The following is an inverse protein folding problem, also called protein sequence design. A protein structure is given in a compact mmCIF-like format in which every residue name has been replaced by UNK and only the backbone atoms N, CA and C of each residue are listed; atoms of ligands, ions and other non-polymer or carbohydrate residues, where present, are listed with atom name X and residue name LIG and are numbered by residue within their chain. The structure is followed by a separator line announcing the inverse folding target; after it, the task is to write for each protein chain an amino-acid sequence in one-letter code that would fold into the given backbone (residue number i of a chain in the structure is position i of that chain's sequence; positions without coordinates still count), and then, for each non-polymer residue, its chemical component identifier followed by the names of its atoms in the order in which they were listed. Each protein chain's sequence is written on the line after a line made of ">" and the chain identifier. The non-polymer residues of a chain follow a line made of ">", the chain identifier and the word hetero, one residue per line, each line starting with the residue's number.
data_IF_219624997585
#
_entry.id   IF_219624997585
#
_cell.length_a   1.000
_cell.length_b   1.000
_cell.length_c   1.000
_cell.angle_alpha   90.00
_cell.angle_beta   90.00
_cell.angle_gamma   90.00
#
_symmetry.space_group_name_H-M   'P 1'
#
loop_
_entity.id
_entity.type
_entity.pdbx_description
1 polymer ?
#
# COMPACT_ATOMS: atom_id res chain seq x y z
N UNK A 1 -1.28 10.02 6.17
CA UNK A 1 -0.72 9.19 5.91
C UNK A 1 0.89 8.78 6.84
N UNK A 2 1.14 9.20 8.00
CA UNK A 2 2.30 9.42 8.72
C UNK A 2 1.55 7.91 9.46
N UNK A 3 0.11 8.32 9.95
CA UNK A 3 -0.19 7.24 11.29
C UNK A 3 -0.37 5.86 10.57
N UNK A 4 -0.82 5.91 9.16
CA UNK A 4 -0.95 4.70 8.23
C UNK A 4 0.62 3.95 8.31
N UNK A 5 1.44 4.33 7.87
CA UNK A 5 3.14 4.21 7.86
C UNK A 5 3.59 3.14 8.86
N UNK A 6 2.75 3.35 9.72
CA UNK A 6 3.63 2.82 11.61
C UNK A 6 2.56 0.95 11.18
N UNK A 7 1.90 0.78 10.22
CA UNK A 7 1.62 -0.58 10.02
C UNK A 7 2.85 -1.80 9.64
N UNK A 8 3.03 -2.82 10.25
CA UNK A 8 3.90 -4.12 10.21
C UNK A 8 4.16 -4.04 8.65
N UNK A 9 5.37 -4.16 8.24
CA UNK A 9 5.89 -5.15 7.08
C UNK A 9 6.99 -6.32 7.10
N UNK A 10 6.96 -6.51 5.83
CA UNK A 10 7.88 -8.11 5.96
C UNK A 10 9.29 -7.50 6.18
N UNK A 11 10.22 -7.86 7.28
CA UNK A 11 11.28 -7.23 7.75
C UNK A 11 11.33 -5.65 7.46
N UNK A 12 10.23 -4.81 7.85
CA UNK A 12 10.24 -3.54 8.01
C UNK A 12 10.12 -3.14 6.33
N UNK A 13 10.32 -3.62 5.75
CA UNK A 13 10.92 -2.67 4.41
C UNK A 13 10.16 -1.90 4.28
N UNK A 14 8.80 -1.67 4.14
CA UNK A 14 8.20 -0.56 4.26
C UNK A 14 7.68 -0.29 2.20
N UNK A 15 7.27 -1.50 1.72
CA UNK A 15 6.98 -1.39 0.14
C UNK A 15 6.26 -0.69 -0.50
N UNK A 16 5.03 0.43 0.56
CA UNK A 16 4.31 0.92 -0.35
C UNK A 16 4.91 2.56 -0.64
N UNK A 17 4.29 3.05 -1.51
CA UNK A 17 4.38 4.02 -2.09
C UNK A 17 2.80 4.81 -2.50
N UNK A 18 3.03 6.03 -2.60
CA UNK A 18 1.42 6.44 -3.25
C UNK A 18 1.33 8.37 -3.61
N UNK A 19 0.51 8.09 -4.76
CA UNK A 19 0.81 9.32 -5.23
C UNK A 19 -0.83 9.92 -4.55
N UNK A 20 -0.60 10.97 -4.03
CA UNK A 20 -2.62 11.72 -3.91
C UNK A 20 -2.53 12.10 -5.10
N UNK A 21 -4.04 12.15 -5.41
CA UNK A 21 -4.53 12.93 -6.54
C UNK A 21 -5.97 13.50 -6.04
N UNK A 22 -5.82 14.88 -5.98
CA UNK A 22 -6.65 16.04 -4.89
C UNK A 22 -7.19 16.68 -5.62
N UNK A 23 -6.71 17.04 -7.53
CA UNK A 23 -7.19 17.80 -7.94
C UNK A 23 -7.93 17.58 -9.33
N UNK A 24 -8.62 18.36 -9.72
CA UNK A 24 -9.69 18.00 -10.57
C UNK A 24 -9.05 17.66 -11.96
N UNK A 25 -7.47 18.02 -12.34
CA UNK A 25 -7.13 17.48 -13.91
C UNK A 25 -6.38 16.04 -13.27
N UNK A 26 -6.08 15.51 -12.05
CA UNK A 26 -5.02 14.60 -11.86
C UNK A 26 -6.78 13.66 -11.15
N UNK A 27 -7.89 13.78 -11.21
CA UNK A 27 -8.92 12.96 -11.30
C UNK A 27 -9.34 12.78 -12.12
N UNK A 28 -9.27 13.86 -13.21
CA UNK A 28 -9.69 13.49 -14.68
C UNK A 28 -8.82 12.16 -15.42
N UNK A 29 -7.45 12.48 -15.22
CA UNK A 29 -6.36 11.72 -15.57
C UNK A 29 -6.22 10.06 -14.90
N UNK A 30 -6.67 9.99 -13.81
CA UNK A 30 -6.58 9.01 -13.25
C UNK A 30 -8.23 8.13 -13.42
N UNK A 31 -8.89 8.99 -14.22
CA UNK A 31 -10.38 8.35 -14.65
C UNK A 31 -10.45 8.12 -15.61
N UNK A 32 -9.15 7.92 -16.69
CA UNK A 32 -8.92 6.97 -17.86
C UNK A 32 -8.58 5.83 -17.50
N UNK A 33 -8.15 5.43 -16.23
CA UNK A 33 -7.54 3.96 -15.54
C UNK A 33 -8.96 3.26 -14.81
N UNK A 34 -9.62 4.38 -14.39
CA UNK A 34 -10.15 3.96 -12.86
C UNK A 34 -11.79 3.31 -13.49
N UNK A 35 -12.06 1.90 -13.39
CA UNK A 35 -13.57 1.82 -13.68
C UNK A 35 -14.82 2.57 -12.60
N UNK A 36 -14.25 2.69 -11.18
CA UNK A 36 -15.54 3.12 -10.47
C UNK A 36 -15.23 4.85 -10.63
N UNK A 37 -15.44 5.15 -11.96
CA UNK A 37 -15.60 6.29 -12.26
C UNK A 37 -16.41 7.56 -11.22
N UNK A 38 -17.39 7.09 -10.83
CA UNK A 38 -18.00 7.89 -9.68
C UNK A 38 -17.93 8.62 -8.30
N UNK A 39 -17.19 7.46 -7.66
CA UNK A 39 -15.86 7.46 -6.72
C UNK A 39 -14.77 8.22 -7.17
N UNK A 40 -13.90 8.09 -8.09
CA UNK A 40 -12.86 9.20 -8.81
C UNK A 40 -13.40 10.10 -8.90
N UNK A 41 -14.59 10.77 -9.30
CA UNK A 41 -14.96 12.11 -9.41
C UNK A 41 -15.37 13.02 -8.40
N UNK A 42 -16.14 12.18 -7.51
CA UNK A 42 -17.13 12.60 -5.95
C UNK A 42 -16.07 12.54 -5.32
N UNK A 43 -15.16 11.52 -4.95
CA UNK A 43 -14.20 11.92 -4.23
C UNK A 43 -13.26 13.30 -3.35
N UNK A 44 -12.73 13.29 -2.53
CA UNK A 44 -12.22 14.97 -1.80
C UNK A 44 -10.93 14.31 -2.23
N UNK A 45 -10.00 13.12 -2.53
CA UNK A 45 -9.21 12.87 -3.05
C UNK A 45 -9.43 11.30 -3.30
N UNK A 46 -7.72 10.68 -4.22
CA UNK A 46 -7.81 9.68 -4.33
C UNK A 46 -6.45 9.09 -4.09
N UNK A 47 -5.79 8.01 -3.40
CA UNK A 47 -4.91 7.67 -3.50
C UNK A 47 -4.44 6.79 -4.69
N UNK A 48 -3.58 6.45 -5.20
CA UNK A 48 -3.10 5.58 -5.90
C UNK A 48 -1.65 4.83 -4.96
N UNK A 49 -2.42 3.79 -4.27
CA UNK A 49 -1.15 2.89 -3.49
C UNK A 49 -0.56 1.97 -5.07
N UNK A 50 0.83 1.79 -4.50
CA UNK A 50 2.10 1.35 -5.28
C UNK A 50 2.79 0.41 -4.40
N UNK A 51 2.99 -0.41 -4.91
CA UNK A 51 4.30 -1.47 -4.28
C UNK A 51 5.45 -1.22 -5.35
N UNK A 52 6.56 -0.88 -4.46
CA UNK A 52 8.23 -1.03 -4.42
C UNK A 52 8.75 -2.49 -4.82
N UNK A 53 9.48 -3.03 -6.24
CA UNK A 53 10.05 -4.12 -6.25
C UNK A 53 11.26 -4.04 -5.18
N UNK A 54 12.18 -2.68 -5.53
CA UNK A 54 13.21 -2.33 -5.26
C UNK A 54 13.35 -1.96 -3.43
N UNK A 55 12.56 -2.43 -2.99
CA UNK A 55 11.87 -2.33 -1.91
C UNK A 55 13.64 -2.16 -0.62
N UNK A 56 14.58 -3.34 -1.26
CA UNK A 56 15.65 -3.15 -0.57
C UNK A 56 16.67 -2.50 -0.82
N UNK A 57 16.73 -1.60 -1.47
CA UNK A 57 17.59 -0.27 -1.65
C UNK A 57 16.82 0.61 -0.54
N UNK A 58 16.18 0.40 0.03
CA UNK A 58 15.87 1.44 1.02
C UNK A 58 16.57 0.42 2.58
N UNK A 59 17.55 -0.16 2.50
CA UNK A 59 17.86 -1.11 3.60
C UNK A 59 18.39 -0.21 4.55
N UNK A 60 19.54 0.81 3.85
CA UNK A 60 20.09 1.69 5.08
C UNK A 60 19.47 2.71 5.26
N UNK A 61 18.74 3.11 4.43
CA UNK A 61 17.53 4.54 4.61
C UNK A 61 16.95 3.71 5.87
N UNK A 62 16.20 3.04 6.17
CA UNK A 62 15.42 2.02 7.09
C UNK A 62 16.37 1.66 8.46
N UNK A 63 17.19 1.08 7.71
CA UNK A 63 18.06 0.09 8.86
C UNK A 63 19.35 1.32 9.77
N UNK A 64 19.77 2.40 8.92
CA UNK A 64 20.54 3.50 9.35
C UNK A 64 19.72 4.74 10.59
N UNK A 65 18.75 4.53 10.24
CA UNK A 65 17.98 5.61 11.17
C UNK A 65 17.89 4.82 12.46
N UNK A 66 17.37 3.74 12.36
CA UNK A 66 17.07 2.20 13.72
C UNK A 66 18.38 2.80 14.27
N UNK A 67 19.93 3.00 13.87
CA UNK A 67 20.96 2.80 14.23
C UNK A 67 20.95 4.44 14.97
N UNK A 68 21.16 5.00 14.09
CA UNK A 68 20.63 6.48 14.56
C UNK A 68 20.28 6.78 16.06
N UNK A 69 18.83 6.20 16.07
CA UNK A 69 17.48 6.53 17.33
C UNK A 69 18.19 5.37 18.06
N UNK A 70 19.30 4.47 18.12
CA UNK A 70 19.81 3.63 19.57
C UNK A 70 18.86 2.62 19.70
N UNK A 71 17.89 1.77 18.64
CA UNK A 71 16.85 1.01 18.41
C UNK A 71 17.98 -0.37 17.66
N UNK A 72 18.74 -0.29 17.21
CA UNK A 72 19.93 -1.28 17.48
C UNK A 72 21.43 -0.92 16.64
N UNK A 73 22.27 -1.59 16.90
CA UNK A 73 23.53 -1.41 16.81
C UNK A 73 24.03 -1.66 15.11
N UNK A 74 25.45 -0.83 14.72
CA UNK A 74 25.80 -1.25 13.35
C UNK A 74 26.22 -2.60 13.28
N UNK A 75 27.05 -3.45 13.93
CA UNK A 75 26.90 -4.70 14.05
C UNK A 75 25.84 -5.98 13.91
N UNK A 76 24.48 -5.31 14.45
CA UNK A 76 23.32 -5.93 14.29
C UNK A 76 22.77 -5.93 12.77
N UNK A 77 23.03 -4.47 12.55
CA UNK A 77 22.30 -3.97 10.86
C UNK A 77 23.18 -4.70 9.94
N UNK A 78 24.97 -4.87 9.92
CA UNK A 78 25.14 -5.56 9.19
C UNK A 78 25.31 -7.26 9.25
N UNK A 79 25.12 -7.31 9.74
CA UNK A 79 24.60 -8.95 10.55
C UNK A 79 23.16 -9.63 9.73
N UNK A 80 22.24 -8.25 10.00
CA UNK A 80 20.66 -8.49 9.03
C UNK A 80 20.83 -8.14 7.66
N UNK A 81 21.68 -7.29 7.28
CA UNK A 81 21.88 -7.03 6.01
C UNK A 81 22.66 -8.57 4.80
N UNK A 82 23.67 -9.20 5.55
CA UNK A 82 24.29 -10.58 5.30
C UNK A 82 23.00 -11.32 5.21
N UNK A 83 22.54 -11.56 6.49
CA UNK A 83 21.28 -12.67 6.36
C UNK A 83 20.33 -12.28 5.00
N UNK A 84 19.69 -11.16 4.69
CA UNK A 84 18.81 -10.73 3.95
C UNK A 84 19.28 -10.62 2.30
N UNK A 85 20.49 -10.28 2.15
CA UNK A 85 20.89 -10.32 0.79
C UNK A 85 20.72 -11.70 0.11
N UNK A 86 21.25 -12.65 0.78
CA UNK A 86 21.25 -14.08 0.25
C UNK A 86 19.92 -14.58 -0.42
N UNK A 87 18.78 -14.08 0.72
CA UNK A 87 17.23 -14.76 1.01
C UNK A 87 16.88 -13.59 0.00
N UNK A 88 17.02 -12.33 -0.42
CA UNK A 88 16.18 -11.33 -1.56
C UNK A 88 16.71 -12.00 -3.09
N UNK A 89 17.91 -12.45 -3.00
CA UNK A 89 19.05 -12.81 -4.57
C UNK A 89 17.93 -14.17 -4.73
N UNK A 90 17.49 -14.90 -4.10
CA UNK A 90 16.97 -16.07 -4.32
C UNK A 90 15.45 -15.87 -4.47
N UNK A 91 14.77 -14.96 -3.79
CA UNK A 91 13.26 -14.55 -4.51
C UNK A 91 13.14 -14.07 -5.67
N UNK A 92 12.05 -15.25 -6.00
CA UNK A 92 11.72 -15.09 -7.25
C UNK A 92 10.79 -13.41 -7.46
N UNK A 93 10.78 -13.57 -8.93
CA UNK A 93 10.14 -11.75 -8.93
C UNK A 93 8.40 -11.80 -8.68
N UNK A 94 7.81 -13.23 -8.64
CA UNK A 94 6.75 -13.48 -8.36
C UNK A 94 6.53 -13.90 -6.46
N UNK A 95 7.57 -14.27 -6.11
CA UNK A 95 7.48 -13.81 -4.87
C UNK A 95 7.13 -12.43 -4.13
N UNK A 96 8.23 -11.66 -4.74
CA UNK A 96 8.74 -10.30 -4.08
C UNK A 96 7.45 -9.67 -4.64
N UNK A 97 6.29 -9.65 -5.92
CA UNK A 97 5.25 -9.48 -6.17
C UNK A 97 4.45 -9.88 -4.71
N UNK A 98 3.77 -10.92 -4.85
CA UNK A 98 3.28 -11.22 -3.32
C UNK A 98 3.52 -10.71 -2.05
N UNK A 99 4.75 -10.77 -1.74
CA UNK A 99 4.65 -10.43 -0.21
C UNK A 99 4.78 -8.28 -0.33
N UNK A 100 5.13 -7.92 -1.44
CA UNK A 100 4.47 -6.78 -1.61
C UNK A 100 2.90 -6.35 -1.94
N UNK A 101 2.18 -6.90 -2.27
CA UNK A 101 0.85 -7.51 -1.78
C UNK A 101 0.23 -7.18 -0.96
N UNK A 102 0.93 -8.20 0.08
CA UNK A 102 0.64 -8.62 1.01
C UNK A 102 1.25 -7.72 1.91
N UNK A 103 2.07 -6.71 2.12
CA UNK A 103 2.32 -5.65 2.89
C UNK A 103 1.75 -4.48 2.41
N UNK A 104 1.86 -4.27 1.45
CA UNK A 104 0.53 -3.08 0.43
C UNK A 104 -0.80 -3.37 1.04
N UNK A 105 -1.12 -4.94 1.38
CA UNK A 105 -2.61 -4.76 1.80
C UNK A 105 -2.99 -4.84 3.60
N UNK A 106 -1.95 -4.98 4.12
CA UNK A 106 -1.86 -4.73 5.70
C UNK A 106 -2.08 -3.25 5.46
N UNK A 107 -0.89 -2.19 4.77
CA UNK A 107 -1.12 -0.83 5.02
C UNK A 107 -2.54 -0.11 4.62
N UNK A 108 -3.18 -0.69 3.73
CA UNK A 108 -4.35 0.06 3.18
C UNK A 108 -5.72 -0.53 3.96
N UNK A 109 -5.36 -1.32 4.87
CA UNK A 109 -6.45 -1.98 5.75
C UNK A 109 -5.81 -0.50 7.51
N UNK A 110 -4.65 -0.12 7.67
CA UNK A 110 -4.38 0.29 8.57
C UNK A 110 -5.10 1.94 7.89
N UNK A 111 -4.74 2.46 7.06
CA UNK A 111 -4.96 3.65 6.09
C UNK A 111 -6.83 4.10 6.27
N UNK A 112 -7.34 2.74 5.77
CA UNK A 112 -8.84 2.81 5.50
C UNK A 112 -9.59 3.23 7.33
N UNK A 113 -8.72 2.79 8.72
CA UNK A 113 -9.22 2.57 9.94
C UNK A 113 -8.53 3.56 10.24
N UNK A 114 -7.34 4.29 10.08
CA UNK A 114 -7.13 5.66 10.25
C UNK A 114 -7.79 6.81 9.48
N UNK A 115 -8.39 7.11 8.15
CA UNK A 115 -9.28 7.71 7.99
C UNK A 115 -10.76 7.23 8.39
N UNK A 116 -11.38 6.35 8.81
CA UNK A 116 -12.59 6.16 9.55
C UNK A 116 -12.33 6.83 10.55
N UNK A 117 -11.81 6.42 11.41
CA UNK A 117 -11.12 7.26 12.79
C UNK A 117 -11.22 8.57 12.75
N UNK A 118 -10.87 9.29 11.93
CA UNK A 118 -10.64 10.63 11.29
C UNK A 118 -12.14 11.57 11.22
N UNK A 119 -13.33 10.81 10.83
CA UNK A 119 -14.51 11.07 10.73
C UNK A 119 -14.86 11.07 8.91
N UNK A 120 -13.91 10.47 8.33
CA UNK A 120 -14.21 10.31 6.71
C UNK A 120 -14.15 8.89 6.44
N UNK A 121 -14.70 8.57 5.01
CA UNK A 121 -15.26 6.98 4.42
C UNK A 121 -13.97 6.94 3.96
N UNK A 122 -14.07 5.64 3.26
CA UNK A 122 -12.78 5.39 1.83
C UNK A 122 -13.36 4.56 1.50
N UNK A 123 -13.32 3.67 -0.06
CA UNK A 123 -13.54 2.58 -0.49
C UNK A 123 -12.52 2.51 -1.27
N UNK A 124 -11.81 1.00 -1.19
CA UNK A 124 -10.60 0.26 -1.52
C UNK A 124 -10.99 -0.34 -3.18
N UNK A 125 -11.00 0.06 -3.94
CA UNK A 125 -10.82 -0.28 -5.24
C UNK A 125 -9.88 -1.02 -5.69
N UNK A 126 -9.97 -1.97 -6.36
CA UNK A 126 -9.09 -3.09 -7.19
C UNK A 126 -9.65 -3.08 -8.35
N UNK A 127 -10.70 -2.80 -9.08
CA UNK A 127 -10.93 -2.57 -10.63
C UNK A 127 -10.34 -1.59 -11.07
N UNK A 128 -9.32 -1.47 -11.75
CA UNK A 128 -8.28 -0.53 -12.75
C UNK A 128 -7.40 -1.14 -13.25
N UNK A 129 -7.38 -0.54 -14.66
CA UNK A 129 -6.26 -1.01 -15.43
C UNK A 129 -4.87 -0.22 -14.76
N UNK A 130 -4.15 -1.18 -14.47
CA UNK A 130 -2.96 -1.06 -13.80
C UNK A 130 -1.68 -0.79 -14.73
N UNK A 131 -1.75 -1.39 -15.98
CA UNK A 131 -0.73 -0.33 -16.97
C UNK A 131 -0.85 0.94 -17.05
N UNK A 132 -2.32 1.07 -17.66
CA UNK A 132 -2.68 2.58 -18.08
C UNK A 132 -2.66 3.50 -16.52
N UNK A 133 -2.49 3.24 -15.77
CA UNK A 133 -1.76 3.98 -14.17
C UNK A 133 -0.55 3.88 -14.59
N UNK A 134 0.10 2.83 -14.72
CA UNK A 134 1.70 2.94 -14.83
C UNK A 134 2.30 4.28 -15.82
N UNK A 135 1.29 3.77 -17.25
CA UNK A 135 1.43 4.85 -18.38
C UNK A 135 0.87 6.27 -17.78
N UNK A 136 0.27 6.36 -17.33
CA UNK A 136 -0.45 8.18 -16.72
C UNK A 136 0.65 8.81 -15.99
N UNK A 137 0.79 7.40 -14.91
CA UNK A 137 1.78 8.36 -14.08
C UNK A 137 3.24 7.89 -13.98
N UNK A 138 3.92 8.12 -15.45
CA UNK A 138 5.07 7.68 -15.98
C UNK A 138 5.77 6.71 -14.71
N UNK A 139 5.34 5.61 -14.58
CA UNK A 139 5.88 5.36 -12.88
C UNK A 139 7.09 4.35 -13.07
N UNK A 140 8.13 4.34 -12.56
CA UNK A 140 9.51 3.42 -12.60
C UNK A 140 9.16 1.80 -12.72
N UNK A 141 9.78 1.33 -13.63
CA UNK A 141 9.41 -0.68 -13.65
C UNK A 141 9.43 -1.14 -12.30
N UNK A 142 9.88 -0.52 -11.27
CA UNK A 142 10.04 -1.15 -9.93
C UNK A 142 8.93 -0.74 -9.18
N UNK A 143 8.11 0.18 -9.54
CA UNK A 143 6.68 0.55 -9.09
C UNK A 143 5.73 0.07 -9.89
N UNK A 144 4.68 -0.45 -9.14
CA UNK A 144 3.42 -1.49 -9.49
C UNK A 144 2.24 -0.89 -8.97
N UNK A 145 1.12 -0.69 -10.03
CA UNK A 145 0.12 -0.12 -9.21
C UNK A 145 -0.80 -1.20 -8.47
N UNK A 146 -1.34 -1.10 -7.13
CA UNK A 146 -1.07 -2.14 -6.21
C UNK A 146 -3.27 -2.14 -6.11
N UNK A 147 -3.60 -0.83 -5.43
CA UNK A 147 -5.00 -0.71 -5.54
C UNK A 147 -5.33 0.66 -5.53
N UNK A 148 -5.91 1.43 -5.91
CA UNK A 148 -6.88 2.97 -5.76
C UNK A 148 -7.75 3.28 -4.42
N UNK A 149 -7.96 4.20 -3.47
CA UNK A 149 -8.62 4.20 -2.16
C UNK A 149 -9.57 5.53 -2.76
N UNK A 150 -10.57 5.56 -2.70
CA UNK A 150 -11.38 6.88 -2.71
C UNK A 150 -11.40 7.62 -1.12
N UNK A 151 -11.14 8.28 -0.94
CA UNK A 151 -11.60 9.28 0.40
C UNK A 151 -12.77 10.55 0.63
N UNK A 152 -13.04 10.44 1.08
CA UNK A 152 -14.19 11.84 1.15
C UNK A 152 -15.01 11.77 2.59
N UNK A 153 -16.21 12.61 2.36
CA UNK A 153 -17.32 12.41 3.34
C UNK A 153 -18.25 11.71 2.98
N UNK A 154 -18.96 10.71 3.57
CA UNK A 154 -19.76 10.19 2.70
C UNK A 154 -20.96 10.76 2.43
N UNK A 155 -21.73 10.73 1.45
CA UNK A 155 -23.18 11.47 1.42
C UNK A 155 -24.32 10.41 1.26
N UNK A 156 -24.05 9.57 1.33
CA UNK A 156 -25.13 8.11 1.46
C UNK A 156 -24.65 6.87 2.57
N UNK A 157 -25.31 6.30 3.14
CA UNK A 157 -24.50 5.00 3.65
C UNK A 157 -24.40 3.74 2.77
N UNK A 158 -23.29 3.24 2.59
CA UNK A 158 -22.74 1.91 2.51
C UNK A 158 -24.13 0.97 1.61
N UNK A 159 -23.87 0.40 0.69
CA UNK A 159 -24.84 -0.61 0.68
C UNK A 159 -24.87 -1.66 1.82
N UNK A 160 -25.92 -2.61 2.24
CA UNK A 160 -25.56 -3.48 3.21
C UNK A 160 -24.87 -4.40 2.17
N UNK A 161 -24.18 -5.04 3.52
CA UNK A 161 -23.55 -6.39 2.52
C UNK A 161 -23.21 -7.17 3.76
N UNK A 162 -23.28 -9.01 3.30
CA UNK A 162 -22.86 -10.06 4.38
C UNK A 162 -21.29 -10.35 4.57
N UNK A 163 -21.77 -10.98 5.62
CA UNK A 163 -19.88 -12.01 6.41
C UNK A 163 -19.96 -12.97 6.57
N UNK A 164 -19.51 -13.93 6.14
CA UNK A 164 -19.43 -15.14 6.95
C UNK A 164 -19.09 -15.25 8.28
N UNK A 165 -19.73 -16.11 9.47
CA UNK A 165 -19.40 -16.44 10.84
C UNK A 165 -18.13 -16.90 10.80
N UNK A 166 -17.15 -16.57 11.62
CA UNK A 166 -16.12 -16.85 12.17
C UNK A 166 -16.33 -18.37 12.66
N UNK A 167 -16.90 -18.84 12.85
CA UNK A 167 -17.22 -20.65 13.10
C UNK A 167 -17.09 -21.19 11.71
N UNK A 168 -17.74 -20.47 10.66
CA UNK A 168 -17.65 -21.30 9.45
C UNK A 168 -16.30 -20.88 8.43
N UNK A 169 -15.20 -20.31 9.12
CA UNK A 169 -14.11 -20.52 8.47
C UNK A 169 -12.81 -20.38 9.34
N UNK A 170 -12.80 -21.22 10.51
CA UNK A 170 -12.05 -21.71 11.38
C UNK A 170 -11.87 -22.95 11.49
N UNK A 171 -10.46 -23.40 11.76
CA UNK A 171 -10.79 -25.01 11.79
C UNK A 171 -9.64 -24.89 13.54
N UNK A 172 -10.19 -25.83 14.30
CA UNK A 172 -9.66 -26.20 15.28
C UNK A 172 -8.61 -27.49 15.63
N UNK A 173 -7.52 -27.22 15.32
CA UNK A 173 -6.52 -28.82 15.76
C UNK A 173 -6.13 -29.01 17.27
#
# INVERSE_FOLDING_TARGET
>A
LDEANIAPSSCNFQPWRYIVVDTPEGKEKLGEANFNKTQNDTSSAMIVLLGDLSYFDKFDEIYGSAVEEGHMTEEVKENFRTGLEGMIEATTHETKRELVYFDCGIWTMQFANIVHAKGYDSNIIGGFDRKKVSELFELDESLMPVMLIAIGKKEKDARPSTRMEAKDLVTFE
#
